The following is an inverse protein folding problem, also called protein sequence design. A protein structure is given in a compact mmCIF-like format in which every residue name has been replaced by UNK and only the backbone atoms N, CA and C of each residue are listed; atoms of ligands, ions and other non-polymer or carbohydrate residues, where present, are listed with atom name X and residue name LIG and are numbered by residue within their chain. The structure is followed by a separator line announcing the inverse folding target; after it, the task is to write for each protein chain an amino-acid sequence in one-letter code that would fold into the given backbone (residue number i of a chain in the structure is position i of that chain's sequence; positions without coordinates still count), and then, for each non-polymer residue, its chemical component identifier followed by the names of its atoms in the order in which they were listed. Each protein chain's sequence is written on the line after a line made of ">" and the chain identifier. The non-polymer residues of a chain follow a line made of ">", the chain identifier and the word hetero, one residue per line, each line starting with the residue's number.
data_IF_586287661383
#
_entry.id   IF_586287661383
#
_cell.length_a   1.000
_cell.length_b   1.000
_cell.length_c   1.000
_cell.angle_alpha   90.00
_cell.angle_beta   90.00
_cell.angle_gamma   90.00
#
_symmetry.space_group_name_H-M   'P 1'
#
loop_
_entity.id
_entity.type
_entity.pdbx_description
1 polymer ?
#
# COMPACT_ATOMS: atom_id res chain seq x y z
N UNK A 1 31.48 -17.08 -6.28
CA UNK A 1 30.46 -16.36 -5.83
C UNK A 1 30.56 -14.84 -5.85
N UNK A 2 30.00 -14.64 -6.93
CA UNK A 2 30.61 -13.28 -7.56
C UNK A 2 28.55 -12.20 -7.43
N UNK A 3 28.22 -12.72 -6.10
CA UNK A 3 27.22 -11.85 -5.77
C UNK A 3 27.08 -10.78 -4.54
N UNK A 4 28.09 -11.25 -3.82
CA UNK A 4 28.41 -10.40 -2.82
C UNK A 4 28.74 -8.79 -3.39
N UNK A 5 28.14 -8.16 -4.20
CA UNK A 5 28.33 -6.83 -4.17
C UNK A 5 27.21 -6.36 -2.97
N UNK A 6 27.97 -5.93 -1.81
CA UNK A 6 27.79 -4.73 -0.78
C UNK A 6 26.61 -3.86 -1.76
N UNK A 7 25.82 -3.60 -1.50
CA UNK A 7 24.86 -2.75 -2.09
C UNK A 7 25.06 -1.63 -1.15
N UNK A 8 25.72 -0.77 -1.40
CA UNK A 8 25.93 0.39 -0.45
C UNK A 8 25.01 1.73 -0.77
N UNK A 9 24.33 1.92 0.38
CA UNK A 9 22.87 2.78 0.00
C UNK A 9 23.29 4.10 0.19
N UNK A 10 23.64 4.20 -1.19
CA UNK A 10 24.47 5.59 -1.80
C UNK A 10 23.66 7.26 -1.69
N UNK A 11 22.47 7.15 -1.22
CA UNK A 11 22.15 8.07 -0.53
C UNK A 11 22.31 8.65 0.65
N UNK A 12 22.95 7.74 1.55
CA UNK A 12 23.66 7.89 2.84
C UNK A 12 24.66 8.41 3.33
N UNK A 13 25.74 7.94 2.26
CA UNK A 13 27.21 8.40 2.05
C UNK A 13 27.41 9.97 2.22
N UNK A 14 26.73 10.55 1.95
CA UNK A 14 27.23 12.30 1.98
C UNK A 14 26.49 12.83 3.36
N UNK A 15 25.42 11.74 4.43
CA UNK A 15 25.21 12.28 5.03
C UNK A 15 26.12 11.25 6.29
N UNK A 16 27.12 11.39 6.45
CA UNK A 16 28.05 11.04 7.42
C UNK A 16 27.56 9.57 8.26
N UNK A 17 26.63 9.08 8.13
CA UNK A 17 26.36 8.29 8.17
C UNK A 17 26.41 7.08 8.23
N UNK A 18 27.95 6.35 9.22
CA UNK A 18 28.55 5.25 9.90
C UNK A 18 27.29 3.78 9.05
N UNK A 19 27.98 3.42 7.90
CA UNK A 19 27.31 1.78 7.67
C UNK A 19 26.50 0.92 9.27
N UNK A 20 27.45 1.01 10.27
CA UNK A 20 26.74 0.08 10.98
C UNK A 20 25.56 0.78 11.98
N UNK A 21 25.53 2.41 11.79
CA UNK A 21 24.23 2.92 12.27
C UNK A 21 23.32 3.33 11.50
N UNK A 22 23.06 2.48 10.31
CA UNK A 22 21.90 2.32 9.50
C UNK A 22 21.40 0.87 9.77
N UNK A 23 22.44 -0.47 9.42
CA UNK A 23 22.36 -1.66 9.74
C UNK A 23 22.44 -2.50 11.25
N UNK A 24 22.28 -1.82 12.01
CA UNK A 24 22.57 -2.10 13.22
C UNK A 24 23.79 -3.57 13.46
N UNK A 25 24.52 -3.07 14.21
CA UNK A 25 25.81 -3.76 13.99
C UNK A 25 26.05 -4.57 16.18
N UNK A 26 26.36 -5.56 16.16
CA UNK A 26 26.38 -6.37 17.24
C UNK A 26 25.49 -5.79 18.46
N UNK A 27 25.75 -4.57 18.90
CA UNK A 27 25.48 -3.73 20.33
C UNK A 27 23.98 -3.06 20.09
N UNK A 28 23.57 -2.79 18.64
CA UNK A 28 22.28 -1.51 18.78
C UNK A 28 21.01 -2.24 18.19
N UNK A 29 19.86 -2.71 18.76
CA UNK A 29 18.51 -3.08 18.02
C UNK A 29 18.80 -2.39 16.44
N UNK A 30 19.44 -2.44 15.59
CA UNK A 30 19.18 -2.61 13.95
C UNK A 30 18.20 -2.92 13.72
N UNK A 31 16.73 -2.92 12.98
CA UNK A 31 16.37 -3.49 12.15
C UNK A 31 16.56 -4.27 11.11
N UNK A 32 17.64 -5.41 11.52
CA UNK A 32 18.13 -6.18 10.21
C UNK A 32 16.78 -7.14 9.75
N UNK A 33 15.92 -6.19 8.73
CA UNK A 33 15.11 -6.69 8.29
C UNK A 33 15.44 -8.45 7.13
N UNK A 34 17.01 -8.49 6.94
CA UNK A 34 16.98 -9.92 6.83
C UNK A 34 17.24 -11.14 7.43
N UNK A 35 17.24 -11.15 8.78
CA UNK A 35 17.08 -11.87 9.89
C UNK A 35 16.23 -12.03 10.47
N UNK A 36 15.02 -11.15 10.24
CA UNK A 36 13.74 -10.93 10.93
C UNK A 36 12.62 -12.15 10.89
N UNK A 37 12.35 -13.62 11.72
CA UNK A 37 11.84 -14.18 11.19
C UNK A 37 10.94 -14.11 10.62
N UNK A 38 9.74 -14.58 9.91
CA UNK A 38 8.55 -14.57 9.33
C UNK A 38 7.64 -14.28 9.92
N UNK A 39 6.94 -13.23 9.87
CA UNK A 39 5.49 -12.59 10.86
C UNK A 39 4.44 -13.96 10.17
N UNK A 40 3.92 -14.80 10.73
CA UNK A 40 3.13 -15.65 11.17
C UNK A 40 1.75 -15.15 12.07
N UNK A 41 0.03 -15.64 11.31
CA UNK A 41 -0.90 -15.46 11.88
C UNK A 41 -0.76 -15.97 13.49
N UNK A 42 0.20 -16.11 14.18
CA UNK A 42 -0.02 -16.16 15.46
C UNK A 42 0.49 -14.56 16.36
N UNK A 43 1.55 -14.32 15.77
CA UNK A 43 1.96 -12.54 16.20
C UNK A 43 1.21 -11.57 15.71
N UNK A 44 -0.33 -11.79 14.68
CA UNK A 44 -0.95 -10.69 14.65
C UNK A 44 -1.94 -11.25 16.15
N UNK A 45 -2.59 -12.14 16.77
CA UNK A 45 -2.73 -12.86 17.97
C UNK A 45 -2.33 -12.05 19.11
N UNK A 46 -0.86 -12.48 19.10
CA UNK A 46 0.04 -12.01 19.72
C UNK A 46 -0.13 -10.34 20.17
N UNK A 47 -0.45 -9.45 19.06
CA UNK A 47 -0.38 -8.07 18.65
C UNK A 47 -1.75 -7.46 19.27
N UNK A 48 -2.27 -8.64 18.66
CA UNK A 48 -3.91 -8.24 19.41
C UNK A 48 -3.89 -8.21 20.52
N UNK A 49 -3.32 -9.16 21.49
CA UNK A 49 -2.90 -8.95 22.71
C UNK A 49 -2.62 -7.91 23.82
N UNK A 50 -1.51 -7.10 22.78
CA UNK A 50 -0.92 -6.02 23.31
C UNK A 50 -1.76 -4.43 22.74
N UNK A 51 -2.73 -4.60 22.24
CA UNK A 51 -3.52 -3.33 22.26
C UNK A 51 -4.80 -3.54 21.96
N UNK A 52 -5.63 -2.40 22.49
CA UNK A 52 -6.98 -1.98 21.72
C UNK A 52 -7.27 -1.12 20.11
N UNK A 53 -5.82 -0.84 20.34
CA UNK A 53 -6.39 0.26 18.60
C UNK A 53 -6.34 -0.38 17.85
N UNK A 54 -7.29 0.24 16.30
CA UNK A 54 -7.38 -0.82 15.06
C UNK A 54 -6.27 -0.88 14.79
N UNK A 55 -6.30 -2.44 14.30
CA UNK A 55 -5.44 -3.22 13.84
C UNK A 55 -5.88 -3.29 11.93
N UNK A 56 -4.64 -2.59 11.44
CA UNK A 56 -4.67 -2.45 9.51
C UNK A 56 -3.19 -3.49 9.00
N UNK A 57 -3.44 -4.39 8.43
CA UNK A 57 -2.53 -5.44 8.07
C UNK A 57 -2.42 -4.88 6.85
N UNK A 58 -1.12 -5.03 6.80
CA UNK A 58 -0.33 -4.02 5.18
C UNK A 58 0.21 -5.27 4.39
N UNK A 59 0.29 -4.89 3.30
CA UNK A 59 0.95 -6.15 2.18
C UNK A 59 -0.16 -7.42 1.91
N UNK A 60 -1.53 -7.41 2.49
CA UNK A 60 -1.91 -8.73 1.74
C UNK A 60 -2.39 -8.54 0.03
N UNK A 61 -2.15 -9.68 -0.22
CA UNK A 61 -1.94 -9.90 -1.80
C UNK A 61 -3.50 -10.78 -2.60
N UNK A 62 -3.78 -11.77 -1.56
CA UNK A 62 -4.96 -13.06 -2.26
C UNK A 62 -6.17 -12.96 -1.23
N UNK A 63 -7.23 -13.53 -1.49
CA UNK A 63 -7.99 -13.63 -1.05
C UNK A 63 -8.21 -13.93 0.07
N UNK A 64 -7.50 -15.32 0.00
CA UNK A 64 -7.76 -16.21 0.89
C UNK A 64 -7.00 -15.72 2.77
N UNK A 65 -5.69 -14.93 2.44
CA UNK A 65 -5.31 -13.75 3.82
C UNK A 65 -6.45 -12.92 4.38
N UNK A 66 -6.52 -11.85 2.85
CA UNK A 66 -8.06 -11.07 3.44
C UNK A 66 -8.83 -11.87 4.39
N UNK A 67 -9.40 -13.05 3.90
CA UNK A 67 -10.28 -13.61 4.99
C UNK A 67 -9.76 -13.73 5.92
N UNK A 68 -8.45 -14.85 6.22
CA UNK A 68 -8.14 -15.30 7.78
C UNK A 68 -8.38 -13.95 8.64
N UNK A 69 -7.48 -12.80 7.62
CA UNK A 69 -7.26 -11.79 8.65
C UNK A 69 -8.70 -10.77 9.08
N UNK A 70 -9.87 -10.83 8.34
CA UNK A 70 -10.92 -10.32 8.13
C UNK A 70 -11.69 -11.25 9.67
N UNK A 71 -11.66 -13.07 9.22
CA UNK A 71 -11.75 -13.73 10.85
C UNK A 71 -11.13 -13.65 11.52
N UNK A 72 -9.91 -13.31 11.82
CA UNK A 72 -9.29 -12.79 12.82
C UNK A 72 -9.91 -11.41 13.47
N UNK A 73 -10.54 -10.37 12.86
CA UNK A 73 -10.81 -8.97 13.50
C UNK A 73 -9.76 -8.16 13.32
N UNK A 74 -9.09 -7.95 12.69
CA UNK A 74 -8.56 -6.63 11.72
C UNK A 74 -9.52 -6.27 11.33
N UNK A 75 -9.15 -4.09 11.52
CA UNK A 75 -10.09 -3.78 11.03
C UNK A 75 -9.98 -3.20 10.11
N UNK A 76 -8.86 -3.13 9.43
CA UNK A 76 -8.38 -2.93 7.73
C UNK A 76 -7.35 -4.13 6.92
N UNK A 77 -7.34 -3.74 5.77
CA UNK A 77 -6.00 -4.38 5.04
C UNK A 77 -5.92 -3.42 3.61
N UNK A 78 -4.36 -3.35 3.94
CA UNK A 78 -3.98 -2.79 2.83
C UNK A 78 -3.15 -3.26 1.86
N UNK A 79 -3.93 -3.45 0.91
CA UNK A 79 -3.32 -4.47 -0.38
C UNK A 79 -2.33 -3.12 -0.86
N UNK A 80 -1.49 -3.96 -1.19
CA UNK A 80 0.12 -3.97 -1.18
C UNK A 80 1.22 -4.17 -1.67
N UNK A 81 1.34 -3.97 -3.26
CA UNK A 81 2.78 -4.46 -3.84
C UNK A 81 4.07 -3.80 -3.56
N UNK A 82 4.34 -3.43 -2.27
CA UNK A 82 5.44 -2.34 -2.12
C UNK A 82 6.01 -1.30 -3.42
N UNK A 83 5.27 -1.35 -3.98
CA UNK A 83 5.67 -0.84 -5.29
C UNK A 83 6.51 -2.15 -6.39
N UNK A 84 6.06 -3.15 -6.47
CA UNK A 84 6.93 -3.59 -6.82
C UNK A 84 8.63 -3.72 -6.67
N UNK A 85 8.88 -3.37 -4.83
CA UNK A 85 10.19 -3.67 -4.48
C UNK A 85 11.04 -4.75 -3.82
N UNK A 86 9.80 -5.76 -3.10
CA UNK A 86 9.58 -6.45 -2.19
C UNK A 86 9.70 -8.23 -3.40
N UNK A 87 8.65 -8.29 -3.81
CA UNK A 87 8.59 -8.99 -4.81
C UNK A 87 8.61 -8.59 -5.97
N UNK A 88 9.12 -9.16 -7.17
CA UNK A 88 8.72 -8.56 -8.39
C UNK A 88 7.54 -9.55 -9.03
N UNK A 89 7.09 -9.42 -10.19
CA UNK A 89 6.34 -10.11 -10.89
C UNK A 89 5.17 -10.56 -10.67
N UNK A 90 4.25 -9.35 -9.48
CA UNK A 90 3.13 -9.82 -8.69
C UNK A 90 2.10 -9.25 -10.01
N UNK A 91 0.53 -9.69 -9.56
CA UNK A 91 -0.54 -8.80 -10.45
C UNK A 91 -0.15 -7.28 -9.53
N UNK A 92 -1.13 -7.02 -10.66
CA UNK A 92 -0.81 -5.22 -9.61
C UNK A 92 -2.02 -5.06 -8.79
N UNK A 93 -1.88 -3.58 -7.77
CA UNK A 93 -2.58 -4.11 -6.59
C UNK A 93 -3.80 -4.21 -6.64
N UNK A 94 -4.12 -2.92 -8.21
CA UNK A 94 -5.56 -2.40 -8.26
C UNK A 94 -6.36 -4.15 -9.27
N UNK A 95 -5.55 -5.10 -9.55
CA UNK A 95 -6.01 -5.95 -10.19
C UNK A 95 -6.62 -7.19 -9.09
N UNK A 96 -5.94 -7.18 -7.78
CA UNK A 96 -6.14 -8.12 -6.23
C UNK A 96 -7.64 -7.18 -5.89
N UNK A 97 -8.25 -6.16 -6.36
CA UNK A 97 -9.33 -5.52 -5.06
C UNK A 97 -10.86 -6.39 -5.63
N UNK A 98 -11.00 -6.94 -6.68
CA UNK A 98 -12.45 -7.10 -6.71
C UNK A 98 -12.41 -8.26 -5.92
N UNK A 99 -11.36 -9.13 -5.77
CA UNK A 99 -11.55 -10.44 -5.24
C UNK A 99 -11.24 -10.43 -3.67
N UNK A 100 -10.39 -9.34 -3.29
CA UNK A 100 -10.38 -9.24 -1.50
C UNK A 100 -11.36 -8.46 -0.86
N UNK A 101 -11.90 -7.86 -2.00
CA UNK A 101 -13.30 -6.82 -1.42
C UNK A 101 -14.58 -7.93 -1.04
N UNK A 102 -14.63 -8.71 -2.46
CA UNK A 102 -16.00 -9.74 -1.81
C UNK A 102 -15.08 -11.08 -0.69
N UNK A 103 -14.01 -10.80 -0.44
CA UNK A 103 -13.90 -11.95 0.51
C UNK A 103 -13.99 -11.46 1.82
N UNK A 104 -13.60 -10.24 2.26
CA UNK A 104 -13.89 -9.63 3.22
C UNK A 104 -15.43 -9.56 3.51
N UNK A 105 -15.96 -9.73 2.82
CA UNK A 105 -17.63 -9.30 2.45
C UNK A 105 -17.87 -7.69 4.03
N UNK A 106 -17.16 -6.96 3.92
CA UNK A 106 -17.27 -5.70 4.74
C UNK A 106 -17.31 -6.18 6.25
N UNK A 107 -16.51 -7.08 6.75
CA UNK A 107 -15.94 -7.41 7.98
C UNK A 107 -14.99 -6.20 8.48
N UNK A 108 -13.82 -6.06 7.42
CA UNK A 108 -12.84 -4.91 7.52
C UNK A 108 -12.82 -4.18 6.45
N UNK A 109 -12.48 -3.06 6.59
CA UNK A 109 -12.09 -2.05 5.65
C UNK A 109 -10.66 -2.37 4.92
N UNK A 110 -11.13 -1.91 3.14
CA UNK A 110 -9.87 -2.49 2.34
C UNK A 110 -9.64 -0.89 1.89
N UNK A 111 -7.90 -0.74 1.77
CA UNK A 111 -6.95 -0.07 1.76
C UNK A 111 -6.16 -0.50 0.72
N UNK A 112 -5.84 0.51 -0.28
CA UNK A 112 -4.64 0.15 -1.54
C UNK A 112 -3.84 1.45 -1.84
N UNK A 113 -2.70 0.71 -1.68
CA UNK A 113 -1.69 1.28 -2.37
C UNK A 113 -1.22 1.05 -3.56
N UNK A 114 0.18 1.40 -3.80
CA UNK A 114 1.12 0.97 -4.98
C UNK A 114 0.77 0.96 -6.34
N UNK A 115 0.92 2.03 -7.07
CA UNK A 115 0.40 2.54 -8.45
C UNK A 115 -0.46 3.68 -8.60
N UNK A 116 -0.73 3.83 -7.89
CA UNK A 116 -1.66 5.08 -7.88
C UNK A 116 -0.88 6.76 -8.31
N UNK A 117 -1.23 7.21 -9.32
CA UNK A 117 -0.40 7.97 -9.80
C UNK A 117 -1.00 9.17 -10.56
N UNK A 118 -2.38 9.17 -10.63
CA UNK A 118 -3.89 10.19 -11.00
C UNK A 118 -4.71 9.96 -10.41
N UNK A 119 -5.78 11.16 -10.44
CA UNK A 119 -7.00 11.15 -9.87
C UNK A 119 -7.65 9.76 -10.46
N UNK A 120 -7.48 9.27 -11.83
CA UNK A 120 -8.26 8.61 -12.07
C UNK A 120 -8.22 7.02 -11.52
N UNK A 121 -6.78 7.11 -11.02
CA UNK A 121 -6.49 5.48 -10.40
C UNK A 121 -7.06 5.46 -8.75
N UNK A 122 -7.30 6.67 -8.19
CA UNK A 122 -8.12 6.74 -7.13
C UNK A 122 -9.28 6.65 -7.66
N UNK A 123 -9.84 7.01 -7.86
CA UNK A 123 -11.16 6.72 -8.95
C UNK A 123 -12.04 5.35 -8.83
N UNK A 124 -11.30 5.10 -9.84
CA UNK A 124 -10.83 3.75 -10.02
C UNK A 124 -10.59 2.42 -8.90
N UNK A 125 -10.07 2.77 -7.86
CA UNK A 125 -9.73 1.90 -6.69
C UNK A 125 -11.42 2.00 -5.53
N UNK A 126 -11.44 3.59 -5.98
CA UNK A 126 -12.90 3.88 -5.08
C UNK A 126 -14.10 3.00 -5.51
N UNK A 127 -14.21 2.81 -6.54
CA UNK A 127 -15.42 2.52 -7.16
C UNK A 127 -15.41 0.93 -7.22
N UNK A 128 -13.92 0.47 -7.06
CA UNK A 128 -13.94 -1.10 -6.10
C UNK A 128 -14.13 -1.47 -4.72
N UNK A 129 -14.58 -0.79 -4.25
CA UNK A 129 -15.17 -0.60 -2.58
C UNK A 129 -13.74 -0.56 -1.99
N UNK A 130 -12.50 -0.05 -2.51
CA UNK A 130 -11.51 0.68 -1.21
C UNK A 130 -11.82 1.89 -0.71
N UNK A 131 -11.84 1.90 0.52
CA UNK A 131 -11.91 3.03 0.97
C UNK A 131 -11.02 4.30 1.60
N UNK A 132 -10.04 3.80 1.13
CA UNK A 132 -8.96 5.26 0.78
C UNK A 132 -7.76 4.83 0.43
N UNK A 133 -6.88 5.44 -1.05
CA UNK A 133 -5.69 5.43 -1.33
C UNK A 133 -4.35 5.28 -0.83
N UNK A 134 -3.44 4.87 -0.61
CA UNK A 134 -2.39 5.39 -0.72
C UNK A 134 -1.34 6.06 -1.72
N UNK A 135 -0.61 7.13 -1.52
CA UNK A 135 0.34 7.41 -2.15
C UNK A 135 1.98 7.30 -2.22
N UNK A 136 2.70 6.93 -2.48
CA UNK A 136 4.20 6.67 -2.63
C UNK A 136 5.07 8.09 -3.33
N UNK A 137 5.91 7.13 -4.55
CA UNK A 137 6.38 8.03 -5.02
C UNK A 137 6.06 9.00 -5.89
N UNK A 138 4.85 9.24 -6.04
CA UNK A 138 4.49 10.56 -6.04
C UNK A 138 5.09 11.86 -5.28
N UNK A 139 4.83 11.83 -3.91
CA UNK A 139 4.73 12.68 -2.96
C UNK A 139 6.35 13.20 -2.76
N UNK A 140 7.42 12.25 -3.02
CA UNK A 140 8.76 11.77 -3.11
C UNK A 140 9.58 12.89 -3.54
N UNK A 141 8.70 12.41 -5.52
CA UNK A 141 8.70 13.54 -6.52
C UNK A 141 8.62 14.90 -6.39
N UNK A 142 7.42 15.07 -5.76
CA UNK A 142 7.17 16.60 -5.02
C UNK A 142 8.16 16.94 -4.22
N UNK A 143 8.54 16.08 -2.98
CA UNK A 143 9.38 16.57 -1.97
C UNK A 143 11.07 16.81 -2.73
N UNK A 144 11.14 16.17 -3.75
CA UNK A 144 12.58 16.32 -4.47
C UNK A 144 12.88 17.75 -5.05
N UNK A 145 11.59 18.24 -5.88
CA UNK A 145 11.67 19.06 -6.54
C UNK A 145 11.45 20.21 -5.65
N UNK A 146 10.48 20.40 -5.11
CA UNK A 146 10.10 21.47 -4.86
C UNK A 146 10.10 21.18 -2.43
N UNK A 147 10.40 20.81 -1.83
CA UNK A 147 10.21 19.90 -0.78
C UNK A 147 8.75 20.15 -0.37
N UNK A 148 8.54 20.86 0.72
CA UNK A 148 6.91 20.75 1.38
C UNK A 148 6.02 21.36 0.21
N UNK A 149 6.33 22.75 -0.53
CA UNK A 149 5.36 23.15 -1.72
C UNK A 149 5.05 21.91 -2.95
N UNK A 150 6.18 21.53 -2.87
CA UNK A 150 6.32 20.35 -3.81
C UNK A 150 5.47 18.86 -3.54
N UNK A 151 5.16 18.67 -2.14
CA UNK A 151 4.46 17.80 -1.90
C UNK A 151 2.78 18.18 -1.85
N UNK A 152 2.63 19.52 -1.28
CA UNK A 152 1.49 20.31 -1.41
C UNK A 152 1.05 19.92 -2.66
N UNK A 153 1.99 20.63 -3.60
CA UNK A 153 1.41 20.60 -5.83
C UNK A 153 0.86 19.38 -5.94
N UNK A 154 1.52 18.25 -5.18
CA UNK A 154 1.19 16.95 -5.69
C UNK A 154 -0.09 16.61 -5.33
N UNK A 155 -0.51 16.53 -4.06
CA UNK A 155 -1.61 16.86 -3.10
C UNK A 155 -2.89 17.52 -3.89
N UNK A 156 -2.57 18.04 -4.38
CA UNK A 156 -3.68 19.62 -4.84
C UNK A 156 -4.30 19.04 -6.82
N UNK A 157 -2.81 18.36 -6.78
CA UNK A 157 -3.23 17.72 -8.29
C UNK A 157 -3.97 16.58 -8.74
N UNK A 158 -3.65 15.96 -7.39
CA UNK A 158 -4.67 14.67 -7.52
C UNK A 158 -5.66 14.87 -7.28
N UNK A 159 -6.69 15.74 -6.33
CA UNK A 159 -7.33 16.51 -5.62
C UNK A 159 -8.16 17.11 -6.97
N UNK A 160 -7.71 17.97 -7.93
CA UNK A 160 -7.95 18.16 -9.16
C UNK A 160 -7.97 17.60 -10.23
N UNK A 161 -7.96 16.53 -9.95
CA UNK A 161 -7.51 14.88 -10.78
C UNK A 161 -9.15 14.55 -10.68
N UNK A 162 -9.74 13.90 -9.52
CA UNK A 162 -9.97 13.23 -8.70
C UNK A 162 -11.70 14.14 -9.14
N UNK A 163 -11.28 15.47 -8.71
CA UNK A 163 -12.51 16.26 -9.22
C UNK A 163 -13.31 16.04 -10.50
N UNK A 164 -12.56 16.64 -11.49
CA UNK A 164 -12.47 16.23 -12.90
C UNK A 164 -13.02 14.75 -13.63
N UNK A 165 -12.30 13.60 -13.03
CA UNK A 165 -12.85 12.43 -13.28
C UNK A 165 -14.49 12.35 -12.55
N UNK A 166 -14.74 12.49 -11.93
CA UNK A 166 -15.99 12.28 -11.29
C UNK A 166 -16.82 13.38 -11.72
N UNK A 167 -16.64 14.44 -12.35
CA UNK A 167 -17.64 15.45 -13.13
C UNK A 167 -18.07 14.72 -14.36
N UNK A 168 -16.71 14.29 -15.16
CA UNK A 168 -17.08 13.51 -16.30
C UNK A 168 -18.10 11.96 -16.56
N UNK A 169 -17.46 11.51 -14.98
CA UNK A 169 -18.53 10.77 -14.27
C UNK A 169 -20.00 10.59 -14.02
N UNK A 170 -20.18 11.89 -14.10
CA UNK A 170 -21.32 12.71 -13.11
C UNK A 170 -21.16 12.09 -12.12
N UNK A 171 -20.74 12.03 -10.99
CA UNK A 171 -20.59 11.53 -9.97
C UNK A 171 -20.51 13.18 -9.02
N UNK A 172 -21.16 13.94 -8.31
CA UNK A 172 -20.83 14.37 -6.93
C UNK A 172 -20.65 14.19 -5.52
N UNK A 173 -20.30 12.75 -5.09
CA UNK A 173 -20.08 12.47 -4.18
C UNK A 173 -19.34 11.16 -3.97
N UNK A 174 -18.08 10.97 -3.64
CA UNK A 174 -17.50 9.83 -3.43
C UNK A 174 -18.07 8.89 -2.90
N UNK A 175 -18.91 8.90 -1.97
CA UNK A 175 -19.69 7.65 -1.19
C UNK A 175 -20.60 7.16 -2.28
N UNK A 176 -20.80 7.44 -3.17
CA UNK A 176 -21.63 7.21 -4.40
C UNK A 176 -20.72 6.63 -5.72
N UNK A 177 -19.68 6.59 -5.21
CA UNK A 177 -19.04 5.43 -6.25
C UNK A 177 -18.95 4.07 -6.11
N UNK A 178 -19.18 3.33 -7.57
CA UNK A 178 -19.58 1.46 -7.46
C UNK A 178 -19.04 0.84 -8.76
N UNK A 179 -18.62 -0.04 -8.39
CA UNK A 179 -18.10 -0.69 -10.14
C UNK A 179 -18.87 -0.54 -11.16
N UNK A 180 -20.15 -0.24 -11.12
CA UNK A 180 -21.01 -0.14 -11.96
C UNK A 180 -20.28 1.00 -13.03
N UNK A 181 -19.26 2.07 -12.81
CA UNK A 181 -18.58 2.95 -13.28
C UNK A 181 -17.62 1.95 -14.31
N UNK A 182 -17.10 1.51 -13.87
CA UNK A 182 -16.11 0.76 -14.37
C UNK A 182 -16.28 -0.99 -15.41
N UNK A 183 -15.56 -1.10 -16.38
CA UNK A 183 -15.51 -2.03 -17.16
C UNK A 183 -14.45 -3.01 -16.70
N UNK A 184 -14.58 -3.79 -15.30
CA UNK A 184 -13.74 -4.65 -15.12
C UNK A 184 -12.96 -5.87 -15.40
N UNK A 185 -11.55 -6.07 -16.13
CA UNK A 185 -11.52 -7.45 -16.64
C UNK A 185 -11.97 -8.39 -16.30
N UNK A 186 -12.52 -9.81 -16.67
CA UNK A 186 -13.04 -10.55 -15.89
C UNK A 186 -12.02 -11.55 -15.54
N UNK A 187 -10.66 -10.93 -15.80
CA UNK A 187 -9.04 -12.23 -15.40
C UNK A 187 -8.83 -11.50 -14.07
N UNK A 188 -9.10 -10.56 -13.37
CA UNK A 188 -8.79 -9.30 -12.02
C UNK A 188 -9.11 -10.15 -11.40
N UNK A 189 -8.04 -10.95 -9.93
CA UNK A 189 -8.19 -11.15 -8.57
C UNK A 189 -8.50 -12.97 -8.97
N UNK A 190 -8.04 -13.27 -10.19
CA UNK A 190 -7.92 -14.61 -10.54
C UNK A 190 -6.61 -15.17 -10.41
N UNK A 191 -5.72 -15.38 -9.50
CA UNK A 191 -4.61 -15.72 -9.37
C UNK A 191 -4.47 -17.13 -9.38
#
# INVERSE_FOLDING_TARGET
>A
NQFERKLELGNFRDLGLARNEISGTDDTPGWDVSRADPITWKDLEWLRGLTSLPLVLKGVRIAEDAKIAADMGVEGILVSTHGGRQLDQTMGAIEMIPEIVDAVKGHCEVYLDSGVRRGSDVLKALSMGVKAVGIGRPLFWGLATDGEDGVHNILELLREEVSKVMDFCGQSDVANLDSGLLNIPNNWGRG
#
